data_IF_141050260208
#
_entry.id   IF_141050260208
#
_cell.length_a   1.000
_cell.length_b   1.000
_cell.length_c   1.000
_cell.angle_alpha   90.00
_cell.angle_beta   90.00
_cell.angle_gamma   90.00
#
_symmetry.space_group_name_H-M   'P 1'
#
loop_
_entity.id
_entity.type
_entity.pdbx_description
1 polymer ?
#
# COMPACT_ATOMS: atom_id res chain seq x y z
N UNK A 1 -10.88 22.57 13.95
CA UNK A 1 -9.54 22.33 13.14
C UNK A 1 -9.82 23.18 11.93
N UNK A 2 -9.32 24.29 11.28
CA UNK A 2 -9.15 25.11 10.39
C UNK A 2 -8.64 24.76 9.28
N UNK A 3 -8.76 23.61 8.85
CA UNK A 3 -8.45 23.11 7.31
C UNK A 3 -9.07 21.51 7.49
N UNK A 4 -10.06 21.61 6.81
CA UNK A 4 -10.72 20.82 6.91
C UNK A 4 -10.79 20.08 5.70
N UNK A 5 -11.03 19.16 5.30
CA UNK A 5 -11.84 17.88 4.23
C UNK A 5 -12.78 19.05 3.19
N UNK A 6 -12.95 19.05 2.32
CA UNK A 6 -13.99 19.55 1.46
C UNK A 6 -14.03 18.43 0.17
N UNK A 7 -15.07 17.74 0.12
CA UNK A 7 -15.22 16.31 -0.39
C UNK A 7 -16.58 16.77 -1.42
N UNK A 8 -16.70 16.54 -2.99
CA UNK A 8 -17.66 16.98 -3.49
C UNK A 8 -18.98 15.55 -3.00
N UNK A 9 -20.29 16.11 -3.65
CA UNK A 9 -21.48 15.16 -2.81
C UNK A 9 -21.24 13.59 -4.28
N UNK A 10 -20.36 14.27 -5.48
CA UNK A 10 -20.87 13.20 -6.18
C UNK A 10 -19.56 13.76 -7.13
N UNK A 11 -19.30 12.12 -8.09
CA UNK A 11 -18.05 12.57 -8.99
C UNK A 11 -16.82 11.65 -8.22
N UNK A 12 -15.46 11.46 -9.43
CA UNK A 12 -14.46 10.39 -8.75
C UNK A 12 -13.18 11.23 -8.95
N UNK A 13 -12.50 10.80 -7.97
CA UNK A 13 -10.85 12.09 -7.64
C UNK A 13 -9.66 10.61 -8.07
N UNK A 14 -8.36 11.01 -8.62
CA UNK A 14 -7.41 10.22 -8.68
C UNK A 14 -6.40 10.81 -7.75
N UNK A 15 -5.40 10.07 -7.06
CA UNK A 15 -4.10 10.50 -6.30
C UNK A 15 -2.87 9.45 -6.65
N UNK A 16 -2.08 10.45 -6.74
CA UNK A 16 -0.77 9.78 -7.20
C UNK A 16 0.38 10.39 -6.87
N UNK A 17 1.45 9.37 -6.59
CA UNK A 17 2.37 9.83 -5.57
C UNK A 17 3.28 8.75 -4.94
N UNK A 18 4.34 9.01 -3.98
CA UNK A 18 5.91 8.06 -3.48
C UNK A 18 4.99 7.39 -2.36
N UNK A 19 5.50 6.21 -2.32
CA UNK A 19 5.58 5.16 -1.13
C UNK A 19 7.13 4.74 -0.68
N UNK A 20 7.22 4.99 0.28
CA UNK A 20 8.35 4.74 1.24
C UNK A 20 8.20 3.61 2.19
N UNK A 21 9.13 2.60 2.43
CA UNK A 21 8.81 1.62 4.19
C UNK A 21 9.78 1.37 4.45
N UNK A 22 9.74 0.88 5.25
CA UNK A 22 10.74 -0.14 6.04
C UNK A 22 10.02 -1.73 6.07
N UNK A 23 10.90 -2.93 6.18
CA UNK A 23 10.60 -4.38 6.68
C UNK A 23 11.86 -4.08 7.46
N UNK A 24 11.14 -4.83 8.71
CA UNK A 24 11.11 -5.63 10.01
C UNK A 24 10.85 -7.47 9.56
N UNK A 25 11.78 -8.15 10.00
CA UNK A 25 12.13 -9.49 9.97
C UNK A 25 11.73 -10.79 11.20
N UNK A 26 11.41 -11.19 11.21
CA UNK A 26 10.90 -12.33 12.58
C UNK A 26 11.30 -13.65 12.26
N UNK A 27 12.55 -13.94 12.91
CA UNK A 27 12.80 -15.38 12.51
C UNK A 27 11.81 -16.72 12.88
N UNK A 28 11.93 -17.72 12.78
CA UNK A 28 11.02 -18.90 13.35
C UNK A 28 11.10 -19.05 15.09
N UNK A 29 12.32 -18.38 15.50
CA UNK A 29 12.65 -18.23 17.14
C UNK A 29 12.39 -17.17 17.49
N UNK A 30 11.28 -16.57 17.23
CA UNK A 30 11.17 -14.90 17.41
C UNK A 30 12.26 -13.78 17.42
N UNK A 31 13.63 -14.22 16.74
CA UNK A 31 14.82 -13.44 16.50
C UNK A 31 14.86 -12.12 15.27
N UNK A 32 15.15 -11.18 15.80
CA UNK A 32 14.92 -9.89 14.57
C UNK A 32 16.75 -10.00 13.54
N UNK A 33 15.56 -10.13 12.03
CA UNK A 33 16.65 -10.69 11.88
C UNK A 33 17.31 -9.45 10.97
N UNK A 34 16.83 -8.28 10.74
CA UNK A 34 18.08 -7.30 10.39
C UNK A 34 16.41 -5.83 9.86
N UNK A 35 16.83 -5.32 9.18
CA UNK A 35 15.78 -3.96 8.42
C UNK A 35 15.91 -4.15 6.56
N UNK A 36 15.32 -3.48 6.22
CA UNK A 36 15.52 -3.09 4.64
C UNK A 36 14.27 -1.94 4.40
N UNK A 37 14.43 -1.08 3.44
CA UNK A 37 13.83 -0.22 3.06
C UNK A 37 13.10 -0.42 1.87
N UNK A 38 11.86 -0.17 1.55
CA UNK A 38 11.14 -0.12 0.10
C UNK A 38 11.07 0.98 -0.71
N UNK A 39 10.57 1.37 -1.71
CA UNK A 39 9.98 2.05 -2.15
C UNK A 39 9.19 1.91 -3.66
N UNK A 40 8.31 2.64 -3.56
CA UNK A 40 7.15 2.15 -4.56
C UNK A 40 6.76 3.44 -5.20
N UNK A 41 5.89 3.01 -6.32
CA UNK A 41 4.23 4.01 -6.57
C UNK A 41 3.07 3.78 -6.24
N UNK A 42 2.53 4.82 -5.94
CA UNK A 42 0.94 4.64 -5.48
C UNK A 42 0.32 5.51 -5.90
N UNK A 43 -0.83 4.50 -6.25
CA UNK A 43 -2.30 5.17 -7.26
C UNK A 43 -3.07 5.01 -6.01
N UNK A 44 -4.03 5.58 -5.71
CA UNK A 44 -5.49 6.55 -5.28
C UNK A 44 -6.86 6.56 -6.07
N UNK A 45 -7.90 5.89 -6.35
CA UNK A 45 -9.05 6.53 -6.38
C UNK A 45 -9.85 6.71 -5.64
N UNK A 46 -10.58 7.72 -5.36
CA UNK A 46 -11.84 7.70 -4.72
C UNK A 46 -13.24 8.23 -5.23
N UNK A 47 -14.35 7.34 -4.96
CA UNK A 47 -15.51 7.55 -5.65
C UNK A 47 -16.78 8.25 -4.34
N UNK A 48 -17.02 9.45 -4.99
CA UNK A 48 -18.10 10.53 -3.80
C UNK A 48 -19.02 10.33 -3.71
N UNK A 49 -20.08 9.31 -5.17
CA UNK A 49 -21.07 9.04 -5.83
C UNK A 49 -21.72 7.88 -4.55
N UNK A 50 -20.38 7.08 -3.86
CA UNK A 50 -20.91 6.29 -2.94
C UNK A 50 -19.94 5.35 -2.13
N UNK A 51 -19.33 6.44 -1.07
CA UNK A 51 -18.42 6.44 -0.41
C UNK A 51 -18.47 4.92 1.06
N UNK A 52 -19.82 4.65 0.74
CA UNK A 52 -20.20 3.68 1.79
C UNK A 52 -20.46 2.62 1.38
N UNK A 53 -20.48 2.22 -0.13
CA UNK A 53 -20.98 0.96 -0.73
C UNK A 53 -19.39 0.51 -1.43
N UNK A 54 -19.15 -0.52 -0.86
CA UNK A 54 -17.64 -1.29 -1.29
C UNK A 54 -18.05 -1.53 -3.49
N UNK A 55 -19.24 -0.90 -3.62
CA UNK A 55 -18.40 -0.71 -5.52
C UNK A 55 -18.41 0.65 -5.72
N UNK A 56 -17.96 1.21 -5.28
CA UNK A 56 -18.02 2.87 -4.81
C UNK A 56 -17.50 3.20 -3.84
N UNK A 57 -16.10 2.23 -3.59
CA UNK A 57 -14.93 2.53 -2.44
C UNK A 57 -13.99 3.21 -2.91
N UNK A 58 -13.17 3.79 -1.92
CA UNK A 58 -11.33 4.04 -1.67
C UNK A 58 -10.68 3.00 -2.70
N UNK A 59 -10.07 2.70 -3.70
CA UNK A 59 -9.30 2.32 -4.66
C UNK A 59 -8.19 2.42 -4.83
N UNK A 60 -7.07 1.72 -4.81
CA UNK A 60 -5.80 2.04 -5.56
C UNK A 60 -4.76 0.50 -5.62
N UNK A 61 -3.87 1.02 -5.95
CA UNK A 61 -2.50 -0.38 -6.47
C UNK A 61 -1.10 0.94 -5.50
N UNK A 62 0.10 -0.60 -5.42
CA UNK A 62 1.12 0.23 -5.41
C UNK A 62 2.20 -0.66 -5.78
N UNK A 63 2.84 -0.10 -6.89
CA UNK A 63 3.61 -1.11 -7.85
C UNK A 63 5.01 -0.39 -8.02
N UNK A 64 6.02 -1.00 -8.50
CA UNK A 64 7.06 -0.87 -9.22
C UNK A 64 7.64 -1.05 -7.60
N UNK A 65 7.36 -2.21 -6.77
CA UNK A 65 7.97 -1.41 -5.72
C UNK A 65 9.44 -2.71 -5.07
N UNK A 66 10.72 -1.55 -5.28
CA UNK A 66 11.74 -2.25 -4.58
C UNK A 66 12.30 -2.39 -3.42
N UNK A 67 13.01 -2.99 -2.55
CA UNK A 67 13.67 -3.46 -1.56
C UNK A 67 15.37 -2.88 -1.52
N UNK A 68 15.64 -2.33 -0.77
CA UNK A 68 16.71 -1.79 -0.45
C UNK A 68 17.41 -2.78 0.72
N UNK A 69 18.58 -2.59 1.10
CA UNK A 69 20.01 -3.14 1.99
C UNK A 69 19.82 -1.62 2.58
N UNK A 70 20.59 -1.85 4.08
CA UNK A 70 21.13 -0.72 5.11
C UNK A 70 21.90 -0.04 4.53
N UNK A 71 22.77 -0.09 3.30
CA UNK A 71 23.26 0.59 2.24
C UNK A 71 22.87 1.12 0.88
N UNK A 72 21.47 0.80 1.00
CA UNK A 72 21.03 0.94 -0.19
C UNK A 72 21.17 0.34 -1.92
N UNK A 73 21.73 -0.28 -1.70
CA UNK A 73 21.95 -1.64 -2.17
C UNK A 73 20.61 -2.08 -2.69
N UNK A 74 19.95 -2.84 -4.11
CA UNK A 74 18.91 -3.48 -4.40
C UNK A 74 18.91 -4.62 -3.61
N UNK A 75 18.34 -5.38 -2.86
CA UNK A 75 17.97 -6.78 -2.24
C UNK A 75 17.69 -7.41 -3.81
N UNK A 76 18.16 -8.94 -3.39
CA UNK A 76 18.19 -9.99 -4.37
C UNK A 76 17.45 -11.01 -3.60
N UNK A 77 16.76 -11.83 -4.95
CA UNK A 77 15.98 -12.99 -4.43
C UNK A 77 16.75 -14.02 -3.42
N UNK A 78 18.06 -14.52 -4.73
CA UNK A 78 19.14 -14.91 -4.29
C UNK A 78 20.75 -14.41 -4.02
N UNK A 79 21.54 -15.29 -3.44
CA UNK A 79 22.98 -14.79 -2.95
C UNK A 79 24.22 -14.31 -4.20
N UNK A 80 23.40 -15.33 -5.28
CA UNK A 80 24.17 -15.35 -6.66
C UNK A 80 23.98 -14.09 -7.26
N UNK A 81 22.93 -13.47 -7.42
CA UNK A 81 22.50 -12.44 -8.34
C UNK A 81 21.61 -12.77 -9.52
N UNK A 82 21.79 -14.35 -10.06
CA UNK A 82 21.41 -14.88 -11.29
C UNK A 82 19.78 -14.91 -11.12
N UNK A 83 18.75 -14.97 -9.63
CA UNK A 83 17.76 -15.31 -9.36
C UNK A 83 17.34 -13.64 -9.34
N UNK A 84 17.63 -12.47 -9.40
CA UNK A 84 17.38 -11.04 -9.97
C UNK A 84 16.81 -10.81 -8.42
N UNK A 85 16.32 -9.53 -8.95
CA UNK A 85 15.43 -8.38 -7.49
C UNK A 85 14.93 -9.27 -6.72
N UNK A 86 14.89 -9.26 -5.34
CA UNK A 86 13.47 -10.07 -4.82
C UNK A 86 11.97 -9.03 -5.27
N UNK A 87 11.40 -10.36 -5.40
CA UNK A 87 10.13 -10.25 -6.48
C UNK A 87 8.99 -9.79 -5.18
N UNK A 88 8.26 -8.41 -5.65
CA UNK A 88 7.81 -7.98 -4.66
C UNK A 88 6.13 -7.49 -5.70
N UNK A 89 5.18 -8.15 -5.42
CA UNK A 89 4.31 -8.01 -6.38
C UNK A 89 3.56 -6.66 -6.20
N UNK A 90 2.29 -6.23 -7.28
CA UNK A 90 1.72 -5.17 -6.58
C UNK A 90 0.79 -5.53 -5.84
N UNK A 91 0.50 -4.33 -4.34
CA UNK A 91 -0.64 -4.66 -3.98
C UNK A 91 -1.85 -3.70 -4.08
N UNK A 92 -3.01 -4.31 -4.01
CA UNK A 92 -4.20 -3.96 -4.43
C UNK A 92 -4.77 -3.42 -3.02
N UNK A 93 -5.38 -2.78 -3.06
CA UNK A 93 -6.61 -1.96 -2.13
C UNK A 93 -7.62 -3.13 -2.59
N UNK A 94 -8.28 -3.43 -1.02
CA UNK A 94 -9.55 -4.51 -1.30
C UNK A 94 -10.57 -3.87 -0.82
N UNK A 95 -11.57 -3.47 -2.20
CA UNK A 95 -12.89 -2.91 -1.95
C UNK A 95 -13.54 -4.44 -1.00
N UNK A 96 -13.88 -3.37 -0.25
CA UNK A 96 -15.25 -3.76 1.13
C UNK A 96 -16.55 -3.26 0.50
N UNK A 97 -17.27 -4.68 -0.22
CA UNK A 97 -18.36 -4.00 -0.35
C UNK A 97 -19.65 -3.56 0.12
N UNK A 98 -19.16 -3.67 2.13
CA UNK A 98 -20.67 -3.27 2.67
C UNK A 98 -20.19 -2.23 3.73
N UNK A 99 -18.96 -1.52 3.53
CA UNK A 99 -18.60 -1.21 4.82
C UNK A 99 -18.29 0.29 4.93
N UNK A 100 -18.31 0.72 3.43
CA UNK A 100 -17.25 2.05 3.10
C UNK A 100 -15.53 1.75 3.54
N UNK A 101 -15.09 2.68 3.10
CA UNK A 101 -13.46 3.23 3.89
C UNK A 101 -13.14 4.60 3.67
N UNK A 102 -14.20 5.34 3.63
CA UNK A 102 -13.64 6.87 3.80
C UNK A 102 -14.62 7.12 4.63
N UNK A 103 -14.76 8.34 5.74
CA UNK A 103 -15.99 8.68 6.33
C UNK A 103 -15.63 10.16 5.60
N UNK A 104 -16.88 11.00 6.20
CA UNK A 104 -16.94 12.82 5.73
C UNK A 104 -16.28 13.65 6.72
N UNK A 105 -15.68 12.88 7.51
CA UNK A 105 -13.91 13.74 8.37
C UNK A 105 -12.85 13.54 6.72
N UNK A 106 -12.55 12.79 6.28
CA UNK A 106 -11.66 12.48 5.26
C UNK A 106 -10.66 11.24 6.09
N UNK A 107 -11.29 10.57 6.79
CA UNK A 107 -10.27 9.50 7.19
C UNK A 107 -10.90 8.18 6.74
N UNK A 108 -9.75 7.61 6.20
CA UNK A 108 -9.91 6.15 5.49
C UNK A 108 -9.08 5.34 5.55
N UNK A 109 -9.46 3.61 5.52
CA UNK A 109 -8.99 2.98 5.75
C UNK A 109 -9.20 1.39 5.66
N UNK A 110 -8.54 0.46 5.62
CA UNK A 110 -8.68 -0.73 4.90
C UNK A 110 -8.23 -1.92 4.33
N UNK A 111 -8.21 -2.66 3.83
CA UNK A 111 -7.32 -3.75 3.83
C UNK A 111 -6.74 -4.07 2.56
N UNK A 112 -5.69 -4.49 2.17
CA UNK A 112 -4.83 -4.61 1.30
C UNK A 112 -4.06 -6.38 0.96
N UNK A 113 -4.01 -6.50 -0.58
CA UNK A 113 -3.87 -7.84 -0.50
C UNK A 113 -2.71 -8.00 -1.89
N UNK A 114 -1.65 -8.42 -1.88
CA UNK A 114 -0.62 -8.94 -3.36
C UNK A 114 -0.59 -10.52 -3.55
N UNK A 115 -0.81 -10.71 -4.99
CA UNK A 115 -0.80 -11.99 -5.14
C UNK A 115 0.11 -12.44 -5.82
N UNK A 116 0.79 -13.49 -6.34
CA UNK A 116 1.56 -14.16 -7.36
C UNK A 116 1.22 -15.04 -8.25
N UNK A 117 0.68 -15.22 -9.55
CA UNK A 117 0.83 -16.60 -10.07
C UNK A 117 1.91 -17.56 -10.22
N UNK A 118 1.79 -18.94 -9.66
CA UNK A 118 2.96 -20.11 -9.84
C UNK A 118 2.96 -20.61 -11.17
N UNK A 119 3.57 -21.68 -11.14
CA UNK A 119 3.83 -22.32 -12.42
C UNK A 119 3.24 -23.19 -13.13
N UNK A 120 1.70 -23.72 -12.40
CA UNK A 120 1.07 -24.60 -12.30
C UNK A 120 -0.54 -23.44 -12.96
N UNK A 121 -0.28 -21.95 -12.64
CA UNK A 121 -1.33 -21.26 -12.95
C UNK A 121 -2.07 -20.83 -12.06
N UNK A 122 -2.01 -21.03 -10.60
CA UNK A 122 -2.64 -21.12 -9.27
C UNK A 122 -2.10 -19.71 -8.80
N UNK A 123 -3.34 -18.56 -8.32
CA UNK A 123 -2.82 -17.74 -7.83
C UNK A 123 -2.83 -17.76 -6.48
N UNK A 124 -1.64 -17.72 -5.86
CA UNK A 124 -1.24 -17.46 -4.91
C UNK A 124 -1.12 -16.18 -4.07
N UNK A 125 -1.77 -15.87 -2.37
CA UNK A 125 -1.51 -14.60 -1.93
C UNK A 125 0.17 -14.95 -1.46
N UNK A 126 0.72 -13.38 -1.21
CA UNK A 126 1.93 -13.20 -1.14
C UNK A 126 2.04 -12.38 -0.07
N UNK A 127 0.99 -11.84 0.01
CA UNK A 127 1.17 -10.65 1.55
C UNK A 127 -0.14 -10.14 1.59
N UNK A 128 -0.69 -9.53 3.13
CA UNK A 128 -1.62 -8.94 3.13
C UNK A 128 -1.79 -7.98 4.36
N UNK A 129 -2.32 -7.14 4.19
CA UNK A 129 -2.32 -5.77 5.64
C UNK A 129 -3.68 -4.75 5.05
N UNK A 130 -3.01 -3.64 6.34
CA UNK A 130 -4.14 -2.30 6.42
C UNK A 130 -3.29 -1.31 6.27
N UNK A 131 -4.27 -0.20 5.65
CA UNK A 131 -3.79 0.92 5.34
C UNK A 131 -4.81 2.26 6.47
N UNK A 132 -4.09 3.19 6.73
CA UNK A 132 -5.02 4.11 7.16
C UNK A 132 -4.06 5.80 6.65
N UNK A 133 -5.35 6.53 6.09
CA UNK A 133 -5.27 7.48 5.62
C UNK A 133 -6.28 8.68 6.07
N UNK A 134 -5.45 10.11 5.84
CA UNK A 134 -6.36 11.04 6.02
C UNK A 134 -6.29 11.87 4.33
N UNK A 135 -7.20 12.50 4.05
CA UNK A 135 -8.09 13.25 2.82
C UNK A 135 -7.98 14.69 3.28
N UNK A 136 -7.44 15.45 2.91
CA UNK A 136 -7.13 16.69 3.49
C UNK A 136 -7.12 18.07 2.37
N UNK A 137 -8.05 19.15 2.62
CA UNK A 137 -7.64 20.19 1.40
C UNK A 137 -9.29 20.13 0.63
N UNK A 138 -9.25 21.39 -0.19
CA UNK A 138 -10.92 21.29 -0.96
C UNK A 138 -10.24 19.96 -2.56
N UNK A 139 -10.69 18.90 -3.00
CA UNK A 139 -11.17 18.54 -3.57
C UNK A 139 -11.79 18.95 -4.99
N UNK A 140 -12.88 19.93 -4.36
CA UNK A 140 -13.69 20.75 -5.60
C UNK A 140 -12.70 21.38 -6.31
N UNK A 141 -11.64 21.85 -5.74
CA UNK A 141 -10.09 23.14 -6.13
C UNK A 141 -9.35 22.23 -7.77
N UNK A 142 -9.82 22.47 -8.33
CA UNK A 142 -8.99 22.31 -9.62
C UNK A 142 -7.21 22.73 -9.30
N UNK A 143 -7.18 23.40 -8.55
CA UNK A 143 -5.80 23.70 -8.08
C UNK A 143 -4.90 23.21 -6.98
N UNK A 144 -5.39 22.64 -6.22
CA UNK A 144 -5.18 22.16 -4.73
C UNK A 144 -5.23 21.26 -4.69
N UNK A 145 -6.81 20.56 -5.35
CA UNK A 145 -7.52 18.90 -5.35
C UNK A 145 -7.49 17.68 -4.27
N UNK A 146 -6.47 18.62 -3.12
CA UNK A 146 -6.52 17.68 -2.31
C UNK A 146 -5.32 17.17 -1.98
N UNK A 147 -4.89 16.57 -0.67
CA UNK A 147 -3.45 15.96 -0.24
C UNK A 147 -4.08 14.52 -0.03
N UNK A 148 -3.66 13.48 0.03
CA UNK A 148 -3.83 12.15 0.36
C UNK A 148 -3.08 11.69 1.24
N UNK A 149 -2.74 11.52 2.84
CA UNK A 149 -1.44 11.22 3.22
C UNK A 149 -1.66 9.98 4.01
N UNK A 150 -0.77 8.77 4.36
CA UNK A 150 -1.35 7.82 5.35
C UNK A 150 0.02 6.52 5.55
N UNK A 151 -0.88 5.46 6.18
CA UNK A 151 0.37 4.55 6.55
C UNK A 151 -0.27 3.12 6.05
N UNK A 152 1.03 2.67 5.53
CA UNK A 152 0.16 0.74 5.49
C UNK A 152 1.19 -0.13 6.17
N UNK A 153 0.66 -1.27 6.66
CA UNK A 153 1.55 -2.33 7.08
C UNK A 153 1.19 -3.60 6.82
N UNK A 154 1.81 -4.40 5.89
CA UNK A 154 1.32 -5.24 5.37
C UNK A 154 2.83 -6.55 5.79
N UNK A 155 2.03 -7.86 5.69
CA UNK A 155 2.77 -8.84 6.55
C UNK A 155 3.09 -10.37 5.11
N UNK A 156 4.33 -10.54 5.10
CA UNK A 156 4.67 -11.44 4.14
C UNK A 156 5.68 -12.61 4.63
N UNK A 157 5.76 -13.72 3.84
CA UNK A 157 6.75 -14.80 3.87
C UNK A 157 8.24 -14.05 3.62
N UNK A 158 9.08 -14.48 4.03
CA UNK A 158 10.38 -14.02 3.45
C UNK A 158 10.88 -15.26 2.39
N UNK A 159 10.93 -14.80 0.75
CA UNK A 159 11.00 -15.82 -0.06
C UNK A 159 12.36 -16.56 0.13
N UNK A 160 13.17 -15.75 0.65
CA UNK A 160 14.73 -16.47 0.87
C UNK A 160 14.83 -17.40 1.91
N UNK A 161 14.48 -17.00 3.14
CA UNK A 161 14.11 -17.96 4.21
C UNK A 161 12.98 -18.70 4.61
N UNK A 162 13.34 -20.05 4.95
CA UNK A 162 12.09 -20.49 5.68
C UNK A 162 11.83 -19.82 7.14
N UNK A 163 10.90 -20.26 7.57
CA UNK A 163 10.06 -19.62 8.89
C UNK A 163 10.08 -18.49 8.64
N UNK A 164 10.83 -17.16 7.94
CA UNK A 164 10.83 -16.33 8.27
C UNK A 164 9.86 -14.87 7.77
N UNK A 165 9.60 -14.81 8.38
CA UNK A 165 8.14 -13.19 7.87
C UNK A 165 8.80 -11.53 7.89
N UNK A 166 8.41 -11.46 7.10
CA UNK A 166 8.63 -9.61 7.11
C UNK A 166 7.42 -8.56 7.10
N UNK A 167 7.94 -8.01 7.86
CA UNK A 167 6.42 -6.67 8.48
C UNK A 167 6.72 -5.80 7.77
N UNK A 168 6.60 -5.52 6.81
CA UNK A 168 6.33 -3.88 5.96
C UNK A 168 5.84 -2.68 6.75
N UNK A 169 6.25 -1.50 7.17
CA UNK A 169 5.62 -0.63 7.33
C UNK A 169 5.81 0.59 6.50
N UNK A 170 5.06 1.34 5.76
CA UNK A 170 5.53 2.48 4.97
C UNK A 170 4.41 3.65 4.82
N UNK A 171 4.92 5.22 4.65
CA UNK A 171 3.82 5.85 4.53
C UNK A 171 3.59 6.37 2.74
N UNK A 172 2.86 7.16 2.85
CA UNK A 172 2.94 7.77 1.40
C UNK A 172 2.04 9.32 1.38
N UNK A 173 2.38 10.13 0.44
CA UNK A 173 1.81 11.27 0.12
C UNK A 173 1.43 11.53 -0.95
N UNK A 174 0.28 11.45 -1.88
CA UNK A 174 -0.25 11.47 -2.61
C UNK A 174 -0.99 12.63 -3.25
N UNK A 175 -0.62 13.28 -4.25
CA UNK A 175 -1.43 14.46 -4.68
C UNK A 175 -2.50 14.19 -5.98
N UNK A 176 -3.61 15.00 -6.29
CA UNK A 176 -4.22 15.41 -7.46
C UNK A 176 -3.92 15.93 -8.58
#
# INVERSE_FOLDING_TARGET
REGGVVMPDTGQAAFDGDYAGIRIFNGPDGSSQGLEFTEANIHVQIDFDDPTDGQGGVNGYINNRVAYDINGNPVLLGNDGEAGQLPLPTINFVLNGEIGNINAQGELNGDLISSYTDSDGVTNVYETGTYYGILAGDTTDAADGGELVGVIVIESEDPRYDGVTAQETGGFILLR
#
